data_IF_728199692363
#
_entry.id   IF_728199692363
#
_cell.length_a   1.000
_cell.length_b   1.000
_cell.length_c   1.000
_cell.angle_alpha   90.00
_cell.angle_beta   90.00
_cell.angle_gamma   90.00
#
_symmetry.space_group_name_H-M   'P 1'
#
loop_
_entity.id
_entity.type
_entity.pdbx_description
1 polymer ?
#
# COMPACT_ATOMS: atom_id res chain seq x y z
N UNK A 1 -46.86 48.33 -0.14
CA UNK A 1 -45.53 48.63 -0.29
C UNK A 1 -45.33 47.28 0.32
N UNK A 2 -44.18 46.49 -0.36
CA UNK A 2 -42.93 45.31 -0.18
C UNK A 2 -43.04 44.86 1.45
N UNK A 3 -43.17 42.97 1.03
CA UNK A 3 -41.81 42.56 0.75
C UNK A 3 -42.40 40.77 0.69
N UNK A 4 -42.06 40.24 0.09
CA UNK A 4 -41.22 38.58 -0.19
C UNK A 4 -41.78 38.08 0.92
N UNK A 5 -42.15 36.09 0.09
CA UNK A 5 -41.64 35.09 0.18
C UNK A 5 -42.06 33.90 -1.11
N UNK A 6 -41.15 33.40 -1.76
CA UNK A 6 -40.49 32.59 -2.93
C UNK A 6 -40.14 31.98 -2.91
N UNK A 7 -38.95 31.11 -1.71
CA UNK A 7 -38.21 30.21 -2.21
C UNK A 7 -38.39 29.37 -3.16
N UNK A 8 -37.66 28.75 -4.65
CA UNK A 8 -37.21 27.71 -5.11
C UNK A 8 -35.82 27.50 -5.50
N UNK A 9 -35.22 26.48 -4.70
CA UNK A 9 -34.45 25.55 -4.97
C UNK A 9 -33.15 25.29 -5.74
N UNK A 10 -32.52 26.03 -5.20
CA UNK A 10 -31.11 25.35 -5.42
C UNK A 10 -30.64 23.94 -5.23
N UNK A 11 -31.37 22.93 -6.33
CA UNK A 11 -30.48 21.63 -5.98
C UNK A 11 -29.24 20.82 -6.95
N UNK A 12 -28.19 21.07 -6.55
CA UNK A 12 -27.26 20.37 -6.33
C UNK A 12 -26.89 18.97 -7.83
N UNK A 13 -25.89 19.79 -8.70
CA UNK A 13 -25.24 19.39 -9.42
C UNK A 13 -23.91 18.86 -8.59
N UNK A 14 -23.74 17.75 -7.33
CA UNK A 14 -22.03 17.40 -7.11
C UNK A 14 -21.96 15.82 -7.96
N UNK A 15 -21.50 16.35 -8.99
CA UNK A 15 -20.85 15.80 -10.13
C UNK A 15 -19.91 14.68 -9.27
N UNK A 16 -20.32 13.02 -8.91
CA UNK A 16 -19.43 12.26 -8.35
C UNK A 16 -18.36 11.45 -9.20
N UNK A 17 -17.92 11.93 -10.54
CA UNK A 17 -16.78 11.79 -11.15
C UNK A 17 -15.44 11.47 -10.63
N UNK A 18 -15.34 12.67 -9.78
CA UNK A 18 -13.91 12.70 -8.71
C UNK A 18 -13.37 11.39 -7.95
N UNK A 19 -14.09 10.56 -7.76
CA UNK A 19 -13.99 9.26 -6.33
C UNK A 19 -13.87 8.00 -6.87
N UNK A 20 -14.01 7.77 -7.87
CA UNK A 20 -14.09 6.77 -8.63
C UNK A 20 -12.40 6.69 -9.29
N UNK A 21 -12.13 7.55 -9.74
CA UNK A 21 -10.20 7.07 -10.36
C UNK A 21 -9.38 6.77 -8.87
N UNK A 22 -9.82 7.46 -7.56
CA UNK A 22 -8.76 7.40 -6.39
C UNK A 22 -9.06 6.04 -5.30
N UNK A 23 -10.37 5.38 -5.72
CA UNK A 23 -10.90 4.13 -5.49
C UNK A 23 -10.11 2.98 -6.15
N UNK A 24 -10.22 3.06 -7.55
CA UNK A 24 -9.54 2.39 -8.36
C UNK A 24 -8.13 1.93 -8.21
N UNK A 25 -7.22 3.27 -7.63
CA UNK A 25 -5.61 3.29 -7.34
C UNK A 25 -5.43 3.01 -6.15
N UNK A 26 -6.30 3.19 -5.27
CA UNK A 26 -5.85 2.52 -3.51
C UNK A 26 -6.16 1.19 -3.73
N UNK A 27 -7.68 0.64 -4.44
CA UNK A 27 -7.70 -0.79 -4.55
C UNK A 27 -6.32 -1.32 -5.39
N UNK A 28 -5.76 -1.01 -6.33
CA UNK A 28 -4.28 -1.51 -6.61
C UNK A 28 -3.42 -1.75 -6.08
N UNK A 29 -2.88 -0.53 -5.38
CA UNK A 29 -1.77 -0.31 -4.76
C UNK A 29 -2.09 -1.46 -3.27
N UNK A 30 -2.89 -1.58 -2.88
CA UNK A 30 -3.49 -2.82 -1.99
C UNK A 30 -3.45 -4.01 -2.31
N UNK A 31 -3.72 -4.01 -3.54
CA UNK A 31 -3.49 -5.59 -3.98
C UNK A 31 -2.24 -5.80 -4.57
N UNK A 32 -1.30 -4.85 -4.90
CA UNK A 32 0.21 -5.06 -5.33
C UNK A 32 0.47 -5.41 -3.61
N UNK A 33 0.33 -4.26 -2.95
CA UNK A 33 0.98 -4.72 -1.31
C UNK A 33 0.75 -5.85 -1.07
N UNK A 34 -0.40 -6.35 -1.01
CA UNK A 34 -1.06 -7.92 -0.38
C UNK A 34 -0.37 -8.83 -0.86
N UNK A 35 -0.41 -9.02 -2.15
CA UNK A 35 0.40 -10.10 -3.32
C UNK A 35 2.32 -9.93 -3.22
N UNK A 36 2.81 -9.09 -2.55
CA UNK A 36 4.57 -8.84 -2.23
C UNK A 36 4.40 -9.12 -1.23
N UNK A 37 3.76 -8.49 -0.23
CA UNK A 37 3.95 -9.06 1.56
C UNK A 37 2.99 -10.73 1.23
N UNK A 38 2.88 -11.33 0.88
CA UNK A 38 2.20 -12.88 1.11
C UNK A 38 3.47 -13.40 0.73
N UNK A 39 4.33 -13.24 -0.10
CA UNK A 39 5.58 -13.82 -0.17
C UNK A 39 7.09 -14.14 1.22
N UNK A 40 6.28 -12.90 2.12
CA UNK A 40 7.12 -12.40 3.24
C UNK A 40 6.41 -12.61 4.53
N UNK A 41 5.70 -13.77 4.11
CA UNK A 41 4.59 -13.46 5.61
C UNK A 41 5.11 -13.70 6.89
N UNK A 42 5.98 -14.56 6.71
CA UNK A 42 7.01 -14.98 7.75
C UNK A 42 7.23 -13.97 8.57
N UNK A 43 8.49 -13.11 7.69
CA UNK A 43 9.10 -11.90 8.59
C UNK A 43 7.93 -10.90 9.11
N UNK A 44 6.71 -10.35 8.05
CA UNK A 44 5.82 -10.48 8.52
C UNK A 44 5.17 -10.17 10.03
N UNK A 45 5.21 -11.81 9.97
CA UNK A 45 4.37 -12.40 11.75
C UNK A 45 5.28 -12.23 12.65
N UNK A 46 7.06 -11.73 11.95
CA UNK A 46 7.62 -11.94 13.20
C UNK A 46 7.77 -10.27 13.81
N UNK A 47 7.15 -9.20 12.95
CA UNK A 47 6.97 -7.49 13.29
C UNK A 47 5.73 -7.31 14.12
N UNK A 48 4.74 -7.77 13.40
CA UNK A 48 3.34 -7.66 13.41
C UNK A 48 2.69 -8.25 14.60
N UNK A 49 2.19 -7.44 15.37
CA UNK A 49 0.99 -7.64 16.28
C UNK A 49 -0.25 -7.55 15.89
N UNK A 50 -1.50 -7.75 16.68
CA UNK A 50 -2.85 -8.00 16.27
C UNK A 50 -3.44 -6.59 16.10
N UNK A 51 -2.96 -5.70 16.65
CA UNK A 51 -3.15 -3.92 15.82
C UNK A 51 -2.14 -3.56 14.98
N UNK A 52 -0.94 -4.02 14.81
CA UNK A 52 -0.28 -3.45 13.62
C UNK A 52 -0.82 -3.91 12.30
N UNK A 53 -0.35 -2.35 11.06
CA UNK A 53 -1.04 -1.98 10.19
C UNK A 53 0.08 -1.54 9.40
N UNK A 54 -0.02 -2.41 8.02
CA UNK A 54 1.31 -1.38 6.96
C UNK A 54 0.78 -0.27 6.76
N UNK A 55 2.24 0.68 6.72
CA UNK A 55 1.68 1.96 6.17
C UNK A 55 2.45 2.20 4.89
N UNK A 56 2.71 3.23 4.33
CA UNK A 56 3.24 3.66 2.82
C UNK A 56 4.50 3.00 2.23
N UNK A 57 4.41 2.26 1.62
CA UNK A 57 5.00 1.35 0.63
C UNK A 57 5.88 2.25 -0.35
N UNK A 58 7.33 2.26 -0.62
CA UNK A 58 8.11 2.87 -1.53
C UNK A 58 8.64 2.03 -2.37
N UNK A 59 8.43 1.75 -3.79
CA UNK A 59 8.56 0.88 -4.66
C UNK A 59 10.41 1.69 -5.21
N UNK A 60 11.38 0.70 -5.32
CA UNK A 60 12.32 1.27 -5.98
C UNK A 60 12.79 0.01 -7.19
N UNK A 61 13.78 0.59 -7.96
CA UNK A 61 14.36 -0.46 -8.80
C UNK A 61 15.79 0.40 -9.43
N UNK A 62 16.35 -0.68 -9.76
CA UNK A 62 18.23 -0.49 -9.92
C UNK A 62 18.29 -0.62 -11.79
N UNK A 63 19.32 -0.47 -11.85
CA UNK A 63 19.58 -0.70 -13.45
C UNK A 63 19.98 -2.31 -13.61
N UNK A 64 20.31 -2.74 -13.02
CA UNK A 64 20.62 -4.72 -12.90
C UNK A 64 18.97 -5.24 -13.09
N UNK A 65 17.69 -4.50 -13.40
CA UNK A 65 16.44 -4.67 -13.09
C UNK A 65 16.42 -5.66 -11.75
N UNK A 66 17.16 -5.30 -11.00
CA UNK A 66 16.35 -5.52 -9.73
C UNK A 66 15.40 -4.54 -9.40
N UNK A 67 14.33 -4.82 -8.32
CA UNK A 67 13.32 -4.10 -7.82
C UNK A 67 12.47 -4.48 -6.36
N UNK A 68 12.00 -3.62 -5.52
CA UNK A 68 11.29 -3.76 -4.13
C UNK A 68 10.47 -2.99 -3.86
N UNK A 69 10.31 -3.20 -2.76
CA UNK A 69 9.23 -2.85 -2.24
C UNK A 69 9.79 -2.40 -0.44
N UNK A 70 9.45 -1.42 0.20
CA UNK A 70 9.81 -0.92 1.46
C UNK A 70 8.40 -0.82 2.27
N UNK A 71 8.25 -1.93 3.56
CA UNK A 71 6.76 -1.34 3.72
C UNK A 71 7.19 -1.22 5.23
N UNK A 72 6.75 -0.01 5.48
CA UNK A 72 6.89 0.67 7.26
C UNK A 72 5.71 -0.15 7.74
N UNK A 73 6.51 -0.85 8.78
CA UNK A 73 5.38 -1.39 10.20
C UNK A 73 4.93 -1.11 10.87
N UNK A 74 3.66 -0.44 11.41
CA UNK A 74 3.45 0.42 12.46
C UNK A 74 2.28 -0.53 13.37
N UNK A 75 2.53 0.00 14.68
CA UNK A 75 1.21 -0.25 15.54
C UNK A 75 0.74 0.99 16.34
N UNK A 76 -0.90 0.36 16.43
CA UNK A 76 -1.25 1.22 17.47
C UNK A 76 -1.23 0.79 18.72
N UNK A 77 -1.29 1.76 19.91
CA UNK A 77 -1.16 1.93 21.22
C UNK A 77 -1.57 3.28 21.54
N UNK A 78 -3.28 2.84 21.97
CA UNK A 78 -4.31 3.43 22.34
C UNK A 78 -4.40 4.54 21.75
N UNK A 79 -3.43 5.69 21.76
CA UNK A 79 -3.69 7.06 20.88
C UNK A 79 -2.23 7.49 19.99
N UNK A 80 -1.41 6.53 20.51
CA UNK A 80 0.08 6.72 19.33
C UNK A 80 0.44 5.50 18.66
N UNK A 81 1.15 6.39 17.23
CA UNK A 81 1.20 5.49 16.09
C UNK A 81 3.07 5.27 16.69
N UNK A 82 2.88 3.93 16.89
CA UNK A 82 4.70 3.54 16.53
C UNK A 82 5.25 3.10 15.46
N UNK A 83 6.26 3.25 15.19
CA UNK A 83 7.04 2.57 14.08
C UNK A 83 7.62 1.07 14.99
N UNK A 84 7.12 0.12 14.38
CA UNK A 84 7.88 -1.07 14.52
C UNK A 84 9.06 -1.68 13.81
N UNK A 85 9.53 -1.01 12.53
CA UNK A 85 9.98 -1.33 11.74
C UNK A 85 9.89 -1.48 10.18
N UNK A 86 10.31 -1.90 9.23
CA UNK A 86 10.73 -2.02 8.44
C UNK A 86 10.74 -3.40 7.57
N UNK A 87 9.64 -3.62 6.63
CA UNK A 87 9.74 -4.86 5.71
C UNK A 87 10.32 -4.56 4.24
N UNK A 88 11.69 -5.35 3.74
CA UNK A 88 11.88 -4.89 2.54
C UNK A 88 11.68 -5.96 1.66
N UNK A 89 11.11 -5.74 0.85
CA UNK A 89 10.36 -7.13 -0.29
C UNK A 89 11.38 -6.82 -1.74
N UNK A 90 12.61 -7.37 -1.42
CA UNK A 90 13.70 -7.44 -2.47
C UNK A 90 13.23 -8.30 -3.37
N UNK A 91 12.94 -8.40 -5.02
CA UNK A 91 12.65 -8.99 -6.47
C UNK A 91 14.35 -8.86 -7.07
N UNK A 92 15.35 -10.02 -6.60
CA UNK A 92 16.09 -9.66 -7.59
C UNK A 92 16.38 -11.04 -8.81
N UNK A 93 16.66 -10.07 -10.10
CA UNK A 93 16.41 -11.06 -11.41
C UNK A 93 17.76 -11.56 -11.15
N UNK A 94 16.63 -12.80 -12.09
CA UNK A 94 17.13 -14.38 -12.12
C UNK A 94 17.70 -13.91 -13.96
N UNK A 95 19.15 -13.83 -14.20
CA UNK A 95 19.32 -14.33 -15.59
C UNK A 95 19.20 -15.50 -15.78
N UNK A 96 18.71 -16.09 -17.39
CA UNK A 96 18.35 -17.07 -17.79
C UNK A 96 16.73 -17.80 -17.39
N UNK A 97 15.88 -17.31 -16.58
CA UNK A 97 14.97 -18.07 -15.78
C UNK A 97 14.69 -19.01 -16.15
N UNK A 98 13.68 -20.18 -15.18
CA UNK A 98 13.35 -21.32 -15.64
C UNK A 98 12.20 -21.19 -17.14
N UNK A 99 11.99 -21.94 -17.43
CA UNK A 99 10.59 -21.93 -18.63
C UNK A 99 9.66 -21.56 -18.27
N UNK A 100 8.93 -22.65 -16.84
CA UNK A 100 8.23 -22.54 -16.12
C UNK A 100 8.14 -21.48 -14.74
N UNK A 101 8.96 -20.61 -14.65
CA UNK A 101 9.32 -20.29 -13.49
C UNK A 101 9.33 -18.60 -13.36
N UNK A 102 9.32 -18.30 -12.47
CA UNK A 102 9.53 -16.52 -12.35
C UNK A 102 10.93 -15.68 -12.55
N UNK A 103 10.68 -15.11 -13.33
CA UNK A 103 12.02 -14.38 -13.42
C UNK A 103 12.70 -13.62 -12.75
N UNK A 104 12.33 -13.42 -11.26
CA UNK A 104 12.37 -12.93 -10.08
C UNK A 104 12.87 -14.06 -8.61
N UNK A 105 13.48 -13.87 -8.15
CA UNK A 105 14.11 -14.69 -6.71
C UNK A 105 13.35 -13.45 -5.68
N UNK A 106 12.36 -13.61 -4.50
CA UNK A 106 12.19 -12.89 -3.35
C UNK A 106 12.97 -13.06 -2.12
N UNK A 107 13.45 -12.14 -1.79
CA UNK A 107 14.03 -12.02 -0.11
C UNK A 107 13.22 -10.84 0.09
N UNK A 108 13.46 -11.33 1.65
CA UNK A 108 12.32 -10.54 2.38
C UNK A 108 13.51 -10.33 3.61
N UNK A 109 13.53 -8.79 3.79
CA UNK A 109 14.55 -8.38 4.44
C UNK A 109 13.58 -7.43 6.04
N UNK A 110 13.86 -8.01 7.54
CA UNK A 110 13.58 -7.53 7.99
C UNK A 110 14.38 -6.70 8.61
N UNK A 111 13.65 -5.02 9.14
CA UNK A 111 14.51 -4.13 10.07
C UNK A 111 13.73 -3.63 10.86
N UNK A 112 13.92 -4.28 12.20
CA UNK A 112 13.42 -4.00 13.85
C UNK A 112 13.97 -2.75 14.34
N UNK A 113 13.13 -1.49 14.98
CA UNK A 113 13.78 -0.45 15.52
C UNK A 113 14.06 -1.16 16.65
#
# INVERSE_FOLDING_TARGET
MRNLLGSALLLSALSPSLFASSIIELGREANDAVRNLSHCSKELAEISTDTSWIGKSELWANENGNHGYIFSVFDSIVFETISLGTLEVFKEFIPNPPADGSSYKTHCILRKN
#
